data_IF_922713876281
#
_entry.id   IF_922713876281
#
_cell.length_a   1.000
_cell.length_b   1.000
_cell.length_c   1.000
_cell.angle_alpha   90.00
_cell.angle_beta   90.00
_cell.angle_gamma   90.00
#
_symmetry.space_group_name_H-M   'P 1'
#
loop_
_entity.id
_entity.type
_entity.pdbx_description
1 polymer ?
#
# COMPACT_ATOMS: atom_id res chain seq x y z
N UNK A 1 5.69 58.20 -16.99
CA UNK A 1 6.44 56.82 -16.57
C UNK A 1 6.26 56.45 -14.60
N UNK A 2 6.43 54.97 -14.01
CA UNK A 2 6.33 55.26 -12.71
C UNK A 2 4.90 54.79 -12.35
N UNK A 3 4.24 53.99 -12.15
CA UNK A 3 3.24 53.69 -10.96
C UNK A 3 4.37 53.15 -10.13
N UNK A 4 3.39 53.22 -8.28
CA UNK A 4 3.13 52.09 -8.27
C UNK A 4 2.40 52.55 -6.63
N UNK A 5 1.78 50.72 -6.65
CA UNK A 5 1.51 50.45 -5.33
C UNK A 5 -0.12 51.02 -4.77
N UNK A 6 -1.13 49.78 -4.93
CA UNK A 6 -1.64 49.46 -3.56
C UNK A 6 -1.50 48.86 -2.44
N UNK A 7 -1.51 49.75 -1.02
CA UNK A 7 -1.44 48.88 0.19
C UNK A 7 -2.40 49.30 0.88
N UNK A 8 -2.80 48.71 1.07
CA UNK A 8 -3.33 48.47 2.65
C UNK A 8 -3.20 47.30 3.51
N UNK A 9 -2.77 47.64 4.91
CA UNK A 9 -2.73 46.85 5.74
C UNK A 9 -3.71 47.44 7.33
N UNK A 10 -4.78 46.83 7.33
CA UNK A 10 -5.46 47.29 8.30
C UNK A 10 -5.92 45.97 8.57
N UNK A 11 -5.11 45.12 9.84
CA UNK A 11 -6.03 44.02 10.90
C UNK A 11 -5.42 44.52 12.17
N UNK A 12 -6.10 44.87 12.78
CA UNK A 12 -6.09 45.41 14.33
C UNK A 12 -6.29 43.69 15.07
N UNK A 13 -5.02 43.64 15.80
CA UNK A 13 -5.42 42.83 17.06
C UNK A 13 -5.85 43.47 18.28
N UNK A 14 -7.39 43.39 18.17
CA UNK A 14 -7.46 43.41 19.85
C UNK A 14 -7.66 42.26 20.54
N UNK A 15 -6.76 42.56 21.81
CA UNK A 15 -6.74 41.39 22.46
C UNK A 15 -8.12 41.30 23.64
N UNK A 16 -8.60 40.15 23.71
CA UNK A 16 -9.23 39.71 25.04
C UNK A 16 -9.28 38.19 24.68
N UNK A 17 -8.73 38.02 25.97
CA UNK A 17 -8.17 36.53 26.55
C UNK A 17 -9.62 36.27 27.54
N UNK A 18 -10.08 35.27 27.32
CA UNK A 18 -10.61 34.62 28.16
C UNK A 18 -10.32 32.87 28.08
N UNK A 19 -9.79 32.12 29.44
CA UNK A 19 -10.11 30.63 29.01
C UNK A 19 -11.22 30.23 29.75
N UNK A 20 -11.66 28.87 28.83
CA UNK A 20 -12.60 28.09 29.33
C UNK A 20 -12.38 26.70 29.13
N UNK A 21 -12.19 25.93 29.49
CA UNK A 21 -11.46 24.89 29.06
C UNK A 21 -12.59 23.78 28.38
N UNK A 22 -12.39 23.42 27.20
CA UNK A 22 -13.02 22.25 26.81
C UNK A 22 -12.46 21.17 26.25
N UNK A 23 -12.14 19.99 26.69
CA UNK A 23 -11.66 18.92 25.97
C UNK A 23 -10.19 18.21 25.78
N UNK A 24 -9.44 17.48 27.12
CA UNK A 24 -8.45 16.41 27.21
C UNK A 24 -9.16 15.51 26.73
N UNK A 25 -8.20 14.74 25.82
CA UNK A 25 -8.77 13.26 25.13
C UNK A 25 -9.02 13.42 23.93
N UNK A 26 -8.48 13.02 23.21
CA UNK A 26 -8.18 12.10 23.04
C UNK A 26 -6.73 12.14 21.57
N UNK A 27 -5.81 11.30 21.45
CA UNK A 27 -4.67 10.91 20.68
C UNK A 27 -3.87 11.93 20.11
N UNK A 28 -2.45 12.90 20.35
CA UNK A 28 -1.45 12.44 19.27
C UNK A 28 -1.63 11.34 18.40
N UNK A 29 -2.36 11.75 17.20
CA UNK A 29 -2.13 11.02 16.09
C UNK A 29 -0.92 11.34 15.80
N UNK A 30 -0.17 10.53 16.43
CA UNK A 30 1.06 9.97 15.70
C UNK A 30 0.88 9.54 14.34
N UNK A 31 0.96 9.94 13.45
CA UNK A 31 0.85 9.25 11.69
C UNK A 31 1.86 8.02 11.97
N UNK A 32 1.42 6.68 11.91
CA UNK A 32 3.01 5.87 12.20
C UNK A 32 3.55 6.16 10.97
N UNK A 33 5.20 6.30 11.57
CA UNK A 33 5.95 6.26 10.52
C UNK A 33 5.47 5.69 9.73
N UNK A 34 6.13 6.04 8.13
CA UNK A 34 6.03 4.62 6.81
C UNK A 34 6.92 3.80 7.30
N UNK A 35 6.73 2.86 7.25
CA UNK A 35 7.33 1.25 7.75
C UNK A 35 7.58 0.96 5.96
N UNK A 36 9.14 1.16 5.60
CA UNK A 36 9.95 1.17 4.69
C UNK A 36 9.06 -0.84 3.89
N UNK A 37 10.12 -1.20 3.22
CA UNK A 37 9.88 -2.39 2.95
C UNK A 37 11.30 -3.54 4.47
N UNK A 38 11.03 -4.62 4.84
CA UNK A 38 11.51 -4.90 5.75
C UNK A 38 12.90 -6.22 5.17
N UNK A 39 11.68 -6.79 4.11
CA UNK A 39 12.35 -8.28 3.99
C UNK A 39 12.28 -8.11 2.41
N UNK A 40 13.23 -9.14 1.53
CA UNK A 40 13.01 -8.91 0.65
C UNK A 40 11.75 -9.43 -0.62
N UNK A 41 11.20 -10.35 0.07
CA UNK A 41 10.01 -11.06 -0.56
C UNK A 41 8.90 -9.45 -0.45
N UNK A 42 8.61 -8.33 0.59
CA UNK A 42 8.29 -7.46 0.82
C UNK A 42 8.70 -6.41 -0.39
N UNK A 43 10.12 -5.95 -0.38
CA UNK A 43 10.55 -5.63 -1.27
C UNK A 43 10.01 -5.12 -2.92
N UNK A 44 10.10 -6.69 -3.34
CA UNK A 44 9.84 -7.46 -4.71
C UNK A 44 8.00 -7.03 -4.81
N UNK A 45 7.60 -7.27 -3.68
CA UNK A 45 6.04 -6.82 -3.94
C UNK A 45 5.88 -5.47 -4.02
N UNK A 46 6.49 -4.64 -3.26
CA UNK A 46 6.24 -2.88 -3.46
C UNK A 46 6.55 -2.80 -4.60
N UNK A 47 7.93 -3.27 -4.99
CA UNK A 47 8.44 -2.63 -6.37
C UNK A 47 7.26 -2.92 -8.08
N UNK A 48 6.59 -4.01 -7.52
CA UNK A 48 5.50 -4.40 -8.48
C UNK A 48 4.53 -3.72 -8.48
N UNK A 49 4.01 -3.45 -7.30
CA UNK A 49 2.95 -1.78 -7.24
C UNK A 49 3.38 -0.80 -7.44
N UNK A 50 4.50 -0.08 -7.46
CA UNK A 50 5.61 0.84 -7.76
C UNK A 50 5.01 1.03 -9.37
N UNK A 51 5.22 -0.09 -9.92
CA UNK A 51 5.27 -0.55 -11.22
C UNK A 51 3.80 -0.37 -11.85
N UNK A 52 3.23 -0.86 -11.34
CA UNK A 52 1.64 -0.73 -11.86
C UNK A 52 0.80 0.13 -11.37
N UNK A 53 1.07 1.28 -10.45
CA UNK A 53 0.25 1.77 -9.53
C UNK A 53 0.64 2.94 -9.93
N UNK A 54 1.67 3.55 -10.95
CA UNK A 54 3.04 4.64 -11.12
C UNK A 54 3.42 5.16 -9.88
N UNK A 55 3.59 4.60 -8.92
CA UNK A 55 4.21 5.47 -7.67
C UNK A 55 5.78 5.28 -7.13
N UNK A 56 6.36 6.73 -7.11
CA UNK A 56 7.81 6.53 -6.01
C UNK A 56 7.88 5.30 -5.16
N UNK A 57 7.28 5.70 -4.06
CA UNK A 57 7.46 4.40 -3.12
C UNK A 57 5.92 3.54 -2.79
N UNK A 58 5.87 2.75 -1.87
CA UNK A 58 4.43 2.53 -0.99
C UNK A 58 5.08 1.61 0.25
N UNK A 59 4.61 2.36 0.80
CA UNK A 59 4.51 1.42 2.59
C UNK A 59 4.09 0.06 2.52
N UNK A 60 4.45 -0.64 3.72
CA UNK A 60 4.38 -2.38 4.02
C UNK A 60 2.76 -2.27 4.00
N UNK A 61 2.18 -1.73 4.78
CA UNK A 61 0.87 -1.45 5.75
C UNK A 61 -0.29 -0.54 4.75
N UNK A 62 0.55 0.12 3.25
CA UNK A 62 -0.74 0.41 2.40
C UNK A 62 -1.42 -0.59 1.78
N UNK A 63 -2.74 -0.10 1.53
CA UNK A 63 -3.43 -1.22 0.99
C UNK A 63 -3.55 -1.26 -0.62
N UNK A 64 -3.32 -1.77 -1.40
CA UNK A 64 -3.55 -1.92 -2.69
C UNK A 64 -4.49 -1.00 -3.15
N UNK A 65 -5.92 -1.23 -3.16
CA UNK A 65 -7.52 -1.29 -3.52
C UNK A 65 -7.30 0.21 -2.96
N UNK A 66 -6.83 1.12 -1.58
CA UNK A 66 -6.55 2.42 -0.92
C UNK A 66 -5.93 3.14 -2.43
N UNK A 67 -4.52 2.63 -3.07
CA UNK A 67 -4.17 3.33 -3.66
C UNK A 67 -4.23 3.05 -4.77
N UNK A 68 -5.77 2.64 -5.71
CA UNK A 68 -6.08 2.78 -6.50
C UNK A 68 -6.07 1.99 -7.77
N UNK A 69 -5.70 0.75 -6.60
CA UNK A 69 -5.89 -0.73 -7.42
C UNK A 69 -6.96 -1.05 -7.90
N UNK A 70 -7.22 -2.05 -8.90
CA UNK A 70 -8.23 -2.74 -9.05
C UNK A 70 -8.05 -4.38 -9.81
N UNK A 71 -9.37 -5.01 -9.90
CA UNK A 71 -9.21 -6.28 -10.45
C UNK A 71 -7.90 -6.49 -11.49
N UNK A 72 -8.11 -5.48 -12.58
CA UNK A 72 -7.17 -5.84 -13.64
C UNK A 72 -5.76 -5.60 -13.38
N UNK A 73 -5.53 -4.63 -12.42
CA UNK A 73 -4.32 -4.41 -11.77
C UNK A 73 -3.59 -5.45 -10.83
N UNK A 74 -5.05 -5.75 -9.82
CA UNK A 74 -4.41 -7.18 -9.13
C UNK A 74 -3.98 -8.09 -9.92
N UNK A 75 -4.90 -8.92 -10.83
CA UNK A 75 -4.60 -9.87 -11.87
C UNK A 75 -3.02 -9.63 -12.89
N UNK A 76 -2.64 -8.45 -12.61
CA UNK A 76 -1.29 -8.32 -13.29
C UNK A 76 -0.62 -8.60 -12.22
N UNK A 77 -0.49 -8.18 -10.80
CA UNK A 77 0.10 -7.92 -9.60
C UNK A 77 0.50 -9.41 -9.58
N UNK A 78 -0.68 -10.04 -9.37
CA UNK A 78 -0.23 -11.44 -9.15
C UNK A 78 0.29 -12.53 -10.31
N UNK A 79 0.54 -12.19 -11.34
CA UNK A 79 1.13 -12.86 -12.41
C UNK A 79 2.67 -12.40 -12.95
N UNK A 80 2.42 -11.05 -12.47
CA UNK A 80 4.03 -10.69 -11.93
C UNK A 80 4.91 -11.65 -11.01
N UNK A 81 4.07 -11.52 -9.49
CA UNK A 81 4.53 -12.30 -8.45
C UNK A 81 4.96 -13.57 -8.69
N UNK A 82 3.77 -13.97 -9.46
CA UNK A 82 3.85 -15.79 -9.72
C UNK A 82 5.66 -16.05 -10.88
N UNK A 83 5.76 -14.90 -12.02
CA UNK A 83 6.81 -14.63 -12.75
C UNK A 83 8.24 -14.72 -11.78
N UNK A 84 8.42 -13.84 -11.07
CA UNK A 84 9.13 -13.50 -10.62
C UNK A 84 9.95 -14.30 -8.95
N UNK A 85 8.22 -15.24 -8.39
CA UNK A 85 9.00 -15.67 -7.53
C UNK A 85 8.66 -17.57 -7.98
N UNK A 86 8.11 -17.66 -8.97
CA UNK A 86 7.92 -19.06 -8.93
C UNK A 86 6.61 -20.19 -8.39
N UNK A 87 6.06 -18.44 -7.28
CA UNK A 87 4.59 -19.42 -6.58
C UNK A 87 3.64 -18.28 -7.43
N UNK A 88 2.17 -19.40 -7.73
CA UNK A 88 1.37 -19.43 -8.18
C UNK A 88 0.78 -18.69 -6.49
N UNK A 89 0.11 -17.29 -6.74
CA UNK A 89 -0.65 -16.88 -5.76
C UNK A 89 -2.08 -16.81 -6.31
N UNK A 90 -3.17 -17.19 -5.76
CA UNK A 90 -4.84 -17.37 -5.96
C UNK A 90 -4.81 -15.79 -5.76
N UNK A 91 -5.52 -15.23 -6.88
CA UNK A 91 -6.40 -13.37 -6.97
C UNK A 91 -7.39 -13.71 -5.79
N UNK A 92 -8.03 -14.68 -5.65
CA UNK A 92 -9.17 -14.68 -4.15
C UNK A 92 -8.13 -14.68 -2.86
N UNK A 93 -6.87 -14.83 -2.89
CA UNK A 93 -6.48 -14.69 -1.39
C UNK A 93 -5.69 -13.71 -1.75
N UNK A 94 -5.00 -12.95 -2.65
CA UNK A 94 -4.98 -11.56 -2.95
C UNK A 94 -5.94 -10.30 -2.19
N UNK A 95 -7.05 -10.33 -2.91
CA UNK A 95 -8.16 -9.65 -1.95
C UNK A 95 -8.55 -9.34 -0.81
N UNK A 96 -8.38 -10.86 -0.07
CA UNK A 96 -8.02 -10.77 1.00
C UNK A 96 -6.73 -10.22 1.96
N UNK A 97 -5.57 -10.30 1.28
CA UNK A 97 -4.76 -9.78 2.01
C UNK A 97 -4.16 -8.19 1.92
N UNK A 98 -4.85 -7.30 1.20
CA UNK A 98 -4.33 -6.25 0.82
C UNK A 98 -3.56 -5.29 0.75
N UNK A 99 -2.57 -5.46 1.90
CA UNK A 99 -1.11 -4.95 1.94
C UNK A 99 -0.12 -5.66 1.67
N UNK A 100 0.88 -4.47 1.39
CA UNK A 100 2.35 -5.22 1.08
C UNK A 100 2.68 -6.17 1.98
N UNK A 101 2.82 -6.05 3.04
CA UNK A 101 3.04 -7.15 4.28
C UNK A 101 2.63 -8.21 4.39
N UNK A 102 1.24 -8.38 4.01
CA UNK A 102 0.45 -9.31 4.27
C UNK A 102 0.13 -10.71 2.79
N UNK A 103 0.72 -10.10 1.57
CA UNK A 103 0.92 -11.00 0.44
C UNK A 103 2.48 -11.52 0.50
N UNK A 104 3.17 -10.45 0.80
CA UNK A 104 4.60 -11.28 0.95
C UNK A 104 4.41 -12.18 2.19
N UNK A 105 4.32 -11.92 3.55
CA UNK A 105 4.01 -13.11 3.94
C UNK A 105 3.56 -14.50 3.72
N UNK A 106 2.27 -14.20 2.91
CA UNK A 106 1.73 -15.68 2.27
C UNK A 106 2.97 -16.01 1.24
N UNK A 107 3.13 -15.21 0.68
CA UNK A 107 4.45 -15.55 -0.48
C UNK A 107 5.34 -16.50 0.35
N UNK A 108 5.99 -16.32 1.61
CA UNK A 108 7.24 -16.64 2.55
C UNK A 108 6.45 -18.00 2.66
N UNK A 109 4.95 -18.06 3.43
CA UNK A 109 4.63 -18.80 3.81
C UNK A 109 4.17 -20.15 2.81
N UNK A 110 3.79 -20.05 1.52
CA UNK A 110 4.02 -21.08 0.98
C UNK A 110 4.88 -21.50 0.37
N UNK A 111 6.22 -20.60 0.00
CA UNK A 111 7.83 -20.89 -0.05
C UNK A 111 7.65 -21.80 1.01
N UNK A 112 7.56 -21.64 2.53
CA UNK A 112 8.19 -22.68 3.42
C UNK A 112 7.13 -24.10 3.23
N UNK A 113 6.30 -24.18 2.74
CA UNK A 113 5.75 -25.19 2.32
C UNK A 113 5.90 -26.39 2.06
N UNK A 114 6.58 -26.12 0.60
CA UNK A 114 7.67 -27.06 -0.39
C UNK A 114 6.50 -27.53 -1.12
N UNK A 115 6.69 -27.97 -2.37
CA UNK A 115 6.75 -28.25 -3.53
C UNK A 115 5.87 -29.99 -3.60
N UNK A 116 4.72 -29.60 -2.85
CA UNK A 116 3.76 -31.40 -2.72
C UNK A 116 2.40 -30.86 -3.92
N UNK A 117 2.72 -29.79 -5.08
CA UNK A 117 1.53 -29.93 -5.40
C UNK A 117 2.06 -30.70 -6.92
N UNK A 118 1.70 -31.98 -6.53
CA UNK A 118 1.62 -33.48 -7.66
C UNK A 118 1.16 -32.59 -9.40
N UNK A 119 1.78 -31.99 -10.57
CA UNK A 119 1.44 -31.74 -11.66
C UNK A 119 1.02 -32.78 -12.71
N UNK A 120 0.49 -34.11 -11.65
CA UNK A 120 0.38 -35.15 -12.26
C UNK A 120 -1.38 -35.53 -11.97
N UNK A 121 -2.28 -34.36 -11.67
CA UNK A 121 -3.57 -34.30 -11.96
C UNK A 121 -4.09 -33.19 -12.74
N UNK A 122 -3.61 -32.89 -13.50
CA UNK A 122 -4.74 -31.74 -14.80
C UNK A 122 -4.45 -32.79 -16.00
N UNK A 123 -3.85 -34.27 -16.21
CA UNK A 123 -4.26 -34.68 -17.90
C UNK A 123 -4.85 -35.85 -17.70
N UNK A 124 -6.03 -35.71 -16.49
CA UNK A 124 -7.22 -36.84 -16.60
C UNK A 124 -8.60 -36.24 -17.47
N UNK A 125 -8.24 -36.03 -18.68
CA UNK A 125 -9.48 -35.47 -19.45
C UNK A 125 -8.99 -35.66 -20.78
N UNK A 126 -9.89 -36.63 -22.04
CA UNK A 126 -10.73 -38.26 -21.53
C UNK A 126 -10.11 -38.45 -23.24
N UNK A 127 -10.06 -39.88 -23.43
CA UNK A 127 -9.56 -40.74 -24.32
C UNK A 127 -10.46 -40.50 -25.37
#
# INVERSE_FOLDING_TARGET
MDVPSTRTPENTPGSVAEPVQAGTGAADAEEPAPVGPQTPTEALVAEVWCELLELDAVDVTEDFFVLGGHSMLAAQVVYQLADRTGIPLELEVFFDLGTVAEVAAELDRIRSLGPDLDESRIYEEEL
#
